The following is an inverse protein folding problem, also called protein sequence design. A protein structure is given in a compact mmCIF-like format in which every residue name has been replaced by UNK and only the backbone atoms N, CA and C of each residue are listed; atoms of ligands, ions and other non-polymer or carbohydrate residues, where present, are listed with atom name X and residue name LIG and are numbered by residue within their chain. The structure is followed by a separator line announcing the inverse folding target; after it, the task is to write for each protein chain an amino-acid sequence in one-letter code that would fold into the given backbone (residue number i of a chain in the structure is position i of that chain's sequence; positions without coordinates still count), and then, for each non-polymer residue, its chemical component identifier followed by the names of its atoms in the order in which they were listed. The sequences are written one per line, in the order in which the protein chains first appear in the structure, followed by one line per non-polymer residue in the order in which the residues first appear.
data_IF_250813780365
#
_entry.id   IF_250813780365
#
_cell.length_a   1.000
_cell.length_b   1.000
_cell.length_c   1.000
_cell.angle_alpha   90.00
_cell.angle_beta   90.00
_cell.angle_gamma   90.00
#
_symmetry.space_group_name_H-M   'P 1'
#
loop_
_entity.id
_entity.type
_entity.pdbx_description
1 polymer ?
#
# COMPACT_ATOMS: atom_id res chain seq x y z
N UNK A 1 7.95 -49.02 2.81
CA UNK A 1 7.27 -47.99 1.88
C UNK A 1 7.68 -46.61 2.36
N UNK A 2 8.71 -46.03 1.09
CA UNK A 2 8.63 -45.04 1.54
C UNK A 2 8.44 -43.25 0.84
N UNK A 3 7.42 -42.66 1.88
CA UNK A 3 6.36 -41.69 0.87
C UNK A 3 7.75 -40.16 0.97
N UNK A 4 8.49 -40.15 -0.17
CA UNK A 4 8.72 -38.81 -0.24
C UNK A 4 7.83 -37.73 -0.55
N UNK A 5 7.59 -36.62 0.15
CA UNK A 5 6.63 -35.58 -0.34
C UNK A 5 7.76 -34.37 -0.83
N UNK A 6 7.97 -34.88 -2.18
CA UNK A 6 8.46 -33.64 -2.91
C UNK A 6 7.72 -32.62 -3.13
N UNK A 7 7.30 -31.73 -2.13
CA UNK A 7 6.70 -30.07 -2.08
C UNK A 7 7.87 -29.17 -2.57
N UNK A 8 7.88 -28.86 -4.04
CA UNK A 8 8.46 -27.50 -4.53
C UNK A 8 7.90 -26.31 -3.75
N UNK A 9 8.66 -26.58 -2.02
CA UNK A 9 8.41 -25.49 -1.43
C UNK A 9 8.84 -24.27 -1.99
N UNK A 10 7.82 -23.18 -1.54
CA UNK A 10 8.39 -21.94 -2.26
C UNK A 10 9.66 -21.66 -2.21
N UNK A 11 10.32 -21.38 -3.70
CA UNK A 11 11.24 -21.53 -4.60
C UNK A 11 11.18 -19.77 -4.12
N UNK A 12 11.71 -19.25 -3.12
CA UNK A 12 12.21 -17.99 -2.95
C UNK A 12 13.59 -17.75 -3.60
N UNK A 13 13.51 -17.38 -5.12
CA UNK A 13 14.53 -16.52 -5.88
C UNK A 13 14.89 -15.43 -5.32
N UNK A 14 15.81 -16.05 -3.77
CA UNK A 14 16.54 -14.93 -2.94
C UNK A 14 18.08 -14.64 -3.65
N UNK A 15 17.99 -14.54 -4.98
CA UNK A 15 19.36 -14.46 -5.66
C UNK A 15 18.96 -13.35 -6.77
N UNK A 16 17.61 -12.98 -6.82
CA UNK A 16 16.91 -11.39 -7.51
C UNK A 16 18.22 -10.46 -7.06
N UNK A 17 18.90 -9.96 -8.30
CA UNK A 17 19.45 -8.34 -7.96
C UNK A 17 18.05 -7.70 -6.82
N UNK A 18 18.53 -6.96 -5.78
CA UNK A 18 18.04 -6.28 -5.20
C UNK A 18 17.59 -5.29 -5.91
N UNK A 19 18.10 -4.41 -6.90
CA UNK A 19 17.41 -3.48 -7.90
C UNK A 19 16.23 -3.97 -8.47
N UNK A 20 16.25 -5.41 -8.70
CA UNK A 20 14.89 -6.10 -9.89
C UNK A 20 13.37 -6.08 -8.60
N UNK A 21 13.54 -5.04 -8.43
CA UNK A 21 11.97 -4.90 -7.62
C UNK A 21 10.83 -5.56 -8.69
N UNK A 22 10.01 -6.20 -7.90
CA UNK A 22 9.12 -6.73 -8.76
C UNK A 22 8.16 -5.74 -9.74
N UNK A 23 7.32 -5.80 -10.61
CA UNK A 23 6.80 -4.36 -11.39
C UNK A 23 5.75 -3.62 -10.86
N UNK A 24 4.96 -4.81 -10.11
CA UNK A 24 3.87 -4.55 -9.13
C UNK A 24 4.15 -3.52 -7.69
N UNK A 25 5.61 -4.26 -7.24
CA UNK A 25 5.84 -3.38 -6.11
C UNK A 25 6.30 -2.42 -6.57
N UNK A 26 7.19 -1.77 -7.47
CA UNK A 26 7.60 -0.62 -8.05
C UNK A 26 6.75 0.35 -8.47
N UNK A 27 5.67 -0.18 -8.88
CA UNK A 27 3.90 0.52 -9.49
C UNK A 27 3.49 1.26 -7.83
N UNK A 28 3.35 -0.04 -7.15
CA UNK A 28 2.96 0.30 -5.37
C UNK A 28 3.73 1.67 -4.88
N UNK A 29 4.62 1.28 -4.85
CA UNK A 29 5.85 2.31 -4.45
C UNK A 29 5.51 3.65 -5.05
N UNK A 30 6.11 3.94 -6.80
CA UNK A 30 5.32 4.98 -7.71
C UNK A 30 4.48 5.27 -6.81
N UNK A 31 3.43 5.11 -6.67
CA UNK A 31 1.56 5.77 -6.31
C UNK A 31 2.03 6.07 -5.04
N UNK A 32 2.99 5.24 -4.04
CA UNK A 32 2.57 5.78 -2.72
C UNK A 32 3.27 7.22 -2.73
N UNK A 33 4.87 6.96 -3.34
CA UNK A 33 5.49 8.39 -3.06
C UNK A 33 4.57 9.87 -3.78
N UNK A 34 4.06 9.15 -4.77
CA UNK A 34 3.00 10.15 -5.64
C UNK A 34 1.78 10.99 -4.75
N UNK A 35 1.12 9.84 -4.16
CA UNK A 35 0.15 10.09 -3.00
C UNK A 35 0.20 11.63 -2.05
N UNK A 36 1.99 10.94 -1.72
CA UNK A 36 2.48 11.63 -0.27
C UNK A 36 2.73 13.22 -1.04
N UNK A 37 3.70 12.71 -1.71
CA UNK A 37 3.78 14.83 -2.54
C UNK A 37 2.74 15.43 -2.87
N UNK A 38 1.89 14.67 -3.43
CA UNK A 38 0.63 15.89 -3.90
C UNK A 38 -0.20 16.03 -2.17
N UNK A 39 -0.58 15.12 -1.11
CA UNK A 39 -0.91 15.44 -0.22
C UNK A 39 -0.34 16.63 0.73
N UNK A 40 1.32 16.59 0.65
CA UNK A 40 2.35 17.77 1.62
C UNK A 40 2.31 18.91 0.72
N UNK A 41 2.32 19.14 -0.70
CA UNK A 41 1.75 20.19 -1.06
C UNK A 41 0.68 20.78 -1.46
N UNK A 42 -0.61 19.96 -1.04
CA UNK A 42 -2.05 20.72 -1.02
C UNK A 42 -2.34 21.43 -0.14
N UNK A 43 -1.17 21.05 1.47
CA UNK A 43 -1.34 21.58 2.63
C UNK A 43 -2.94 21.51 3.26
N UNK A 44 -4.04 20.72 2.63
CA UNK A 44 -5.20 20.48 3.10
C UNK A 44 -4.96 19.22 3.73
N UNK A 45 -4.33 18.41 4.25
CA UNK A 45 -3.72 17.28 4.85
C UNK A 45 -5.48 16.60 5.52
N UNK A 46 -5.87 17.55 6.34
CA UNK A 46 -7.27 17.57 7.15
C UNK A 46 -8.08 17.12 6.40
N UNK A 47 -8.80 17.62 5.37
CA UNK A 47 -9.90 17.52 4.54
C UNK A 47 -9.56 16.00 3.56
N UNK A 48 -8.12 15.99 2.82
CA UNK A 48 -7.83 15.16 1.96
C UNK A 48 -7.94 13.14 3.17
N UNK A 49 -7.76 13.94 4.11
CA UNK A 49 -7.71 12.32 5.21
C UNK A 49 -9.30 11.75 5.53
N UNK A 50 -10.10 12.95 5.78
CA UNK A 50 -11.18 12.58 5.71
C UNK A 50 -12.06 12.28 4.88
N UNK A 51 -12.00 12.30 3.42
CA UNK A 51 -12.38 11.91 2.28
C UNK A 51 -11.50 10.97 2.33
N UNK A 52 -10.15 10.61 2.30
CA UNK A 52 -9.28 9.14 1.28
C UNK A 52 -9.08 8.03 2.44
N UNK A 53 -9.06 8.58 4.01
CA UNK A 53 -8.78 8.19 4.86
C UNK A 53 -9.82 7.12 5.36
N UNK A 54 -9.53 5.91 5.86
CA UNK A 54 -10.53 5.47 6.64
C UNK A 54 -11.28 5.75 7.71
N UNK A 55 -12.79 6.04 7.83
CA UNK A 55 -13.73 6.68 8.96
C UNK A 55 -14.63 5.24 8.92
N UNK A 56 -14.82 4.61 9.88
CA UNK A 56 -15.42 3.21 9.80
C UNK A 56 -17.25 3.96 9.19
N UNK A 57 -17.55 5.10 10.13
CA UNK A 57 -18.87 5.75 10.24
C UNK A 57 -19.34 6.26 8.67
N UNK A 58 -18.41 6.80 7.72
CA UNK A 58 -18.19 7.19 6.72
C UNK A 58 -18.84 5.65 5.68
N UNK A 59 -17.92 4.74 5.95
CA UNK A 59 -17.62 3.61 4.92
C UNK A 59 -19.31 2.91 5.05
N UNK A 60 -20.09 2.63 6.45
CA UNK A 60 -21.07 2.10 6.51
C UNK A 60 -22.15 3.04 6.71
N UNK A 61 -21.95 4.10 6.70
CA UNK A 61 -23.24 4.73 6.53
C UNK A 61 -23.61 6.03 5.77
N UNK A 62 -22.55 6.41 5.28
CA UNK A 62 -22.28 7.59 4.30
C UNK A 62 -21.53 7.17 2.61
N UNK A 63 -21.84 5.40 2.40
CA UNK A 63 -21.55 4.97 1.52
C UNK A 63 -20.48 5.17 0.64
N UNK A 64 -19.21 5.65 1.77
CA UNK A 64 -17.55 5.81 1.32
C UNK A 64 -16.80 4.51 0.44
N UNK A 65 -17.39 3.92 0.36
CA UNK A 65 -16.56 2.54 0.25
C UNK A 65 -15.04 2.74 -0.36
N UNK A 66 -14.71 3.60 -1.32
CA UNK A 66 -13.24 3.91 -1.75
C UNK A 66 -12.34 4.26 -0.57
N UNK A 67 -12.49 4.52 0.58
CA UNK A 67 -12.04 4.23 2.14
C UNK A 67 -11.25 3.29 2.35
N UNK A 68 -12.13 2.09 2.01
CA UNK A 68 -11.05 0.53 2.32
C UNK A 68 -9.65 0.41 1.62
N UNK A 69 -10.00 1.26 0.03
CA UNK A 69 -8.37 0.87 -0.57
C UNK A 69 -8.24 2.09 -0.65
N UNK A 70 -8.04 3.12 -0.53
CA UNK A 70 -7.63 4.84 -0.66
C UNK A 70 -7.01 5.22 0.90
N UNK A 71 -7.17 4.83 1.69
CA UNK A 71 -6.55 4.48 3.07
C UNK A 71 -5.14 3.91 3.04
N UNK A 72 -4.77 3.14 2.33
CA UNK A 72 -3.42 2.37 2.21
C UNK A 72 -2.48 3.35 2.05
N UNK A 73 -2.66 4.81 1.00
CA UNK A 73 -2.12 5.34 0.06
C UNK A 73 -1.73 6.49 0.75
N UNK A 74 -2.39 6.55 2.42
CA UNK A 74 -2.28 7.98 2.50
C UNK A 74 -1.02 7.85 4.09
N UNK A 75 -0.55 8.45 4.19
CA UNK A 75 0.98 8.82 5.03
C UNK A 75 1.39 9.88 5.99
N UNK A 76 0.49 10.07 7.35
CA UNK A 76 0.91 11.36 8.08
C UNK A 76 1.97 12.22 8.39
N UNK A 77 2.77 11.71 8.01
CA UNK A 77 4.18 12.72 7.69
C UNK A 77 5.47 11.27 7.08
N UNK A 78 6.60 11.74 7.23
CA UNK A 78 7.99 11.12 7.04
C UNK A 78 8.40 9.86 7.40
N UNK A 79 8.05 10.13 8.65
CA UNK A 79 8.50 9.24 9.54
C UNK A 79 7.54 7.86 9.30
N UNK A 80 6.03 7.95 8.64
CA UNK A 80 5.42 6.94 8.56
C UNK A 80 5.45 6.56 6.45
N UNK A 81 6.45 6.91 5.86
CA UNK A 81 6.60 6.73 4.51
C UNK A 81 7.61 5.86 4.28
N UNK A 82 8.57 6.23 5.33
CA UNK A 82 10.12 5.30 5.44
C UNK A 82 9.86 4.19 5.52
#
# INVERSE_FOLDING_TARGET
MRYQYSSRGFRQDSGGNPLLLPNGVKLLLIINIAVFILMELSGQKNILFQLFGLVPRAVLQEYRFWQTFTYLFLHGGWIHII
#
